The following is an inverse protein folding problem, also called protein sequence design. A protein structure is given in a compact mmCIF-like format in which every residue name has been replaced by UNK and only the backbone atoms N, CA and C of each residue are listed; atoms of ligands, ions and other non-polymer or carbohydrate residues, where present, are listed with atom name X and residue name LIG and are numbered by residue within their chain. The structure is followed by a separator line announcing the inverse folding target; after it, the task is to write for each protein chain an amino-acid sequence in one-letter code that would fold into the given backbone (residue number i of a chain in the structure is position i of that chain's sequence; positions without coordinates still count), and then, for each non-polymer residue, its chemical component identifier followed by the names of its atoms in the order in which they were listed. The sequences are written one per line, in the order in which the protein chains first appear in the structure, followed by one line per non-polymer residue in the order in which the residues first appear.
data_IF_811028549635
#
_entry.id   IF_811028549635
#
_cell.length_a   1.000
_cell.length_b   1.000
_cell.length_c   1.000
_cell.angle_alpha   90.00
_cell.angle_beta   90.00
_cell.angle_gamma   90.00
#
_symmetry.space_group_name_H-M   'P 1'
#
loop_
_entity.id
_entity.type
_entity.pdbx_description
1 polymer ?
#
# COMPACT_ATOMS: atom_id res chain seq x y z
N UNK A 1 -2.22 7.21 -5.68
CA UNK A 1 -3.40 6.64 -5.19
C UNK A 1 -4.22 7.81 -4.25
N UNK A 2 -4.74 7.49 -3.19
CA UNK A 2 -5.40 8.68 -1.80
C UNK A 2 -5.00 8.32 -0.91
N UNK A 3 -4.06 9.18 -0.11
CA UNK A 3 -3.94 8.80 1.16
C UNK A 3 -4.78 8.51 2.43
N UNK A 4 -5.48 7.96 2.24
CA UNK A 4 -7.11 8.03 2.67
C UNK A 4 -7.89 6.92 2.55
N UNK A 5 -8.30 6.01 3.12
CA UNK A 5 -8.65 4.21 3.06
C UNK A 5 -9.98 4.12 4.33
N UNK A 6 -10.48 3.06 4.58
CA UNK A 6 -11.36 2.61 5.70
C UNK A 6 -10.22 1.23 6.08
N UNK A 7 -10.92 0.95 7.08
CA UNK A 7 -10.51 -0.72 7.54
C UNK A 7 -11.19 -1.68 7.04
N UNK A 8 -12.03 -1.42 5.68
CA UNK A 8 -12.57 -2.72 5.10
C UNK A 8 -11.10 -3.24 4.21
N UNK A 9 -10.16 -1.88 3.95
CA UNK A 9 -8.95 -2.27 3.14
C UNK A 9 -8.20 -3.04 3.94
N UNK A 10 -7.63 -2.87 5.20
CA UNK A 10 -7.01 -3.77 5.65
C UNK A 10 -8.24 -5.32 6.02
N UNK A 11 -9.31 -5.31 6.19
CA UNK A 11 -10.22 -6.32 6.27
C UNK A 11 -9.72 -7.65 4.84
N UNK A 12 -10.01 -6.70 3.91
CA UNK A 12 -9.62 -7.46 2.26
C UNK A 12 -8.24 -8.30 2.41
N UNK A 13 -7.21 -7.73 3.23
CA UNK A 13 -5.75 -8.09 3.04
C UNK A 13 -5.83 -9.27 4.48
N UNK A 14 -6.58 -9.08 4.69
CA UNK A 14 -6.85 -10.84 6.20
C UNK A 14 -5.70 -9.74 7.39
N UNK A 15 -5.26 -8.79 7.39
CA UNK A 15 -4.56 -7.76 8.22
C UNK A 15 -4.95 -8.15 9.62
N UNK A 16 -4.36 -9.29 10.93
CA UNK A 16 -4.94 -8.65 12.17
C UNK A 16 -5.23 -7.65 12.95
N UNK A 17 -6.36 -8.04 13.86
CA UNK A 17 -6.70 -6.65 14.61
C UNK A 17 -5.56 -6.05 15.63
N UNK A 18 -4.56 -7.20 15.46
CA UNK A 18 -3.56 -6.74 16.96
C UNK A 18 -2.16 -6.05 15.66
N UNK A 19 -2.17 -5.99 14.01
CA UNK A 19 -1.29 -5.64 13.65
C UNK A 19 -0.75 -4.27 13.33
N UNK A 20 0.35 -4.13 13.68
CA UNK A 20 0.75 -2.14 13.49
C UNK A 20 0.09 -1.23 12.37
N UNK A 21 -0.40 -2.02 11.28
CA UNK A 21 -1.07 -1.41 10.43
C UNK A 21 -2.57 -1.16 10.33
N UNK A 22 -3.10 -1.40 11.76
CA UNK A 22 -4.30 -1.32 11.80
C UNK A 22 -4.71 0.05 12.81
N UNK A 23 -2.94 0.64 13.54
CA UNK A 23 -3.02 1.61 14.45
C UNK A 23 -2.97 2.68 13.67
N UNK A 24 -4.41 2.86 12.94
CA UNK A 24 -4.35 3.51 11.81
C UNK A 24 -4.38 5.44 12.38
N UNK A 25 -4.73 6.64 11.74
CA UNK A 25 -5.04 7.57 12.23
C UNK A 25 -6.32 8.15 11.86
N UNK A 26 -7.49 8.76 12.51
CA UNK A 26 -8.95 8.19 12.42
C UNK A 26 -9.06 9.92 11.99
N UNK A 27 -10.12 10.21 10.79
CA UNK A 27 -10.05 11.41 10.18
C UNK A 27 -11.53 12.36 10.88
N UNK A 28 -11.83 12.73 11.76
CA UNK A 28 -12.64 13.20 12.69
C UNK A 28 -13.71 13.64 11.78
N UNK A 29 -14.04 14.06 10.48
CA UNK A 29 -14.75 14.30 9.73
C UNK A 29 -14.77 14.61 7.90
N UNK A 30 -14.80 13.20 7.54
CA UNK A 30 -14.25 12.18 6.48
C UNK A 30 -15.67 13.17 5.32
N UNK A 31 -14.87 12.50 4.46
CA UNK A 31 -15.72 13.18 2.90
C UNK A 31 -16.85 12.13 3.15
N UNK A 32 -16.06 10.71 3.04
CA UNK A 32 -16.75 9.54 3.31
C UNK A 32 -16.77 8.45 4.07
N UNK A 33 -17.27 7.71 4.59
CA UNK A 33 -17.10 6.34 5.49
C UNK A 33 -15.57 5.55 4.80
N UNK A 34 -15.80 5.37 3.54
CA UNK A 34 -14.73 4.84 2.94
C UNK A 34 -13.29 5.61 3.04
N UNK A 35 -13.33 7.16 3.46
CA UNK A 35 -12.14 7.83 3.51
C UNK A 35 -11.42 8.15 4.41
N UNK A 36 -12.03 7.30 6.22
CA UNK A 36 -12.06 7.49 6.87
C UNK A 36 -10.96 7.25 7.78
N UNK A 37 -9.64 6.83 7.31
CA UNK A 37 -8.23 6.44 8.05
C UNK A 37 -7.42 7.23 7.26
N UNK A 38 -6.06 7.60 7.76
CA UNK A 38 -4.62 7.53 6.88
C UNK A 38 -4.74 6.19 6.81
N UNK A 39 -3.75 6.10 5.26
CA UNK A 39 -2.96 4.65 5.18
C UNK A 39 -2.38 4.49 5.68
N UNK A 40 -1.80 3.31 6.13
CA UNK A 40 -1.18 2.51 6.77
C UNK A 40 0.01 1.88 5.64
N UNK A 41 -0.16 1.41 4.84
CA UNK A 41 0.07 0.42 3.76
C UNK A 41 -0.59 0.87 2.15
N UNK A 42 0.39 0.77 1.73
CA UNK A 42 0.07 0.90 -0.25
C UNK A 42 -0.88 -0.22 -1.05
N UNK A 43 -0.47 -1.28 -0.35
CA UNK A 43 -0.95 -2.55 -0.76
C UNK A 43 -2.73 -2.80 -1.09
N UNK A 44 -3.39 -2.33 -0.41
CA UNK A 44 -4.67 -2.32 -0.66
C UNK A 44 -5.27 -1.51 -1.85
N UNK A 45 -4.74 -0.05 -2.00
CA UNK A 45 -4.52 1.06 -2.49
C UNK A 45 -4.18 0.23 -4.44
N UNK A 46 -3.09 -0.22 -4.48
CA UNK A 46 -2.37 -0.91 -5.04
C UNK A 46 -2.89 -1.95 -5.60
N UNK A 47 -4.00 -3.00 -5.43
CA UNK A 47 -4.39 -3.98 -5.49
C UNK A 47 -6.22 -3.55 -6.25
N UNK A 48 -6.14 -2.19 -5.57
CA UNK A 48 -7.88 -1.32 -6.09
C UNK A 48 -7.30 -0.90 -7.67
N UNK A 49 -6.45 -0.58 -7.89
CA UNK A 49 -5.94 -0.09 -9.12
C UNK A 49 -5.63 -1.07 -10.16
N UNK A 50 -5.33 -2.54 -9.79
CA UNK A 50 -4.92 -3.38 -10.40
C UNK A 50 -6.44 -4.01 -10.99
N UNK A 51 -7.05 -4.27 -10.16
CA UNK A 51 -8.71 -4.95 -10.11
C UNK A 51 -9.42 -3.88 -11.24
N UNK A 52 -9.29 -2.14 -11.36
CA UNK A 52 -9.80 -1.81 -11.88
C UNK A 52 -9.20 -1.37 -13.27
N UNK A 53 -7.92 -2.32 -13.76
CA UNK A 53 -7.29 -2.06 -14.94
C UNK A 53 -8.10 -3.55 -15.26
N UNK A 54 -8.09 -4.41 -14.86
CA UNK A 54 -8.37 -5.72 -14.83
C UNK A 54 -9.96 -5.66 -15.41
N UNK A 55 -10.94 -4.64 -14.66
CA UNK A 55 -12.52 -4.53 -15.67
C UNK A 55 -12.12 -4.02 -16.61
N UNK A 56 -11.38 -3.05 -16.94
CA UNK A 56 -11.34 -1.86 -18.26
C UNK A 56 -10.74 -2.95 -19.21
N UNK A 57 -10.68 -4.15 -19.13
CA UNK A 57 -10.24 -4.92 -20.06
C UNK A 57 -8.75 -4.98 -20.19
N UNK A 58 -7.54 -4.11 -19.46
CA UNK A 58 -6.43 -4.43 -19.41
C UNK A 58 -5.87 -6.00 -18.78
N UNK A 59 -5.26 -6.79 -19.34
CA UNK A 59 -5.34 -8.16 -19.13
C UNK A 59 -3.93 -8.23 -18.30
N UNK A 60 -2.80 -7.64 -18.47
CA UNK A 60 -1.39 -7.50 -18.10
C UNK A 60 -0.64 -6.08 -17.65
N UNK A 61 0.24 -5.91 -16.77
CA UNK A 61 0.37 -4.36 -16.48
C UNK A 61 1.46 -4.60 -15.10
N UNK A 62 2.69 -3.55 -15.40
CA UNK A 62 3.06 -3.44 -14.16
C UNK A 62 3.07 -2.02 -13.65
N UNK A 63 2.91 -1.76 -12.10
CA UNK A 63 2.65 -0.19 -11.85
C UNK A 63 3.50 -0.53 -10.38
N UNK A 64 3.84 0.84 -10.14
CA UNK A 64 4.40 1.19 -9.20
C UNK A 64 4.14 2.74 -8.19
N UNK A 65 3.72 2.68 -7.02
CA UNK A 65 3.62 4.26 -6.42
C UNK A 65 4.69 4.30 -5.49
N UNK A 66 5.42 5.34 -5.19
CA UNK A 66 6.15 6.02 -4.30
C UNK A 66 5.56 7.14 -3.44
N UNK A 67 4.90 6.62 -2.06
CA UNK A 67 4.33 7.17 -1.25
C UNK A 67 4.55 7.71 -0.16
N UNK A 68 4.04 8.27 0.87
CA UNK A 68 4.27 8.22 2.20
C UNK A 68 2.74 7.56 2.94
N UNK A 69 3.22 6.66 3.81
CA UNK A 69 1.99 5.95 4.53
C UNK A 69 2.41 6.65 5.89
N UNK A 70 1.26 6.50 6.64
CA UNK A 70 0.78 7.32 7.79
C UNK A 70 0.83 6.04 9.11
N UNK A 71 2.03 6.18 10.02
CA UNK A 71 2.23 5.28 11.20
C UNK A 71 1.97 6.03 12.96
N UNK A 72 0.86 5.26 13.53
CA UNK A 72 0.95 6.52 14.56
C UNK A 72 1.76 5.51 15.65
N UNK A 73 2.50 6.12 16.40
CA UNK A 73 3.51 5.60 17.24
C UNK A 73 2.44 5.17 18.51
N UNK A 74 1.87 5.47 18.54
CA UNK A 74 0.12 5.29 20.19
C UNK A 74 -0.77 5.80 19.54
N UNK A 75 -1.95 5.12 20.51
CA UNK A 75 -3.17 6.01 20.64
C UNK A 75 -3.67 5.98 21.26
N UNK A 76 -4.51 7.11 21.90
CA UNK A 76 -4.69 8.19 20.97
C UNK A 76 -3.39 9.20 20.49
N UNK A 77 -3.55 9.89 19.67
CA UNK A 77 -2.16 10.43 18.74
C UNK A 77 -1.77 11.94 19.81
N UNK A 78 -1.10 12.11 20.53
CA UNK A 78 -0.48 12.95 20.73
C UNK A 78 0.88 13.73 20.25
N UNK A 79 1.40 12.92 19.49
CA UNK A 79 2.44 13.32 18.33
C UNK A 79 2.00 13.26 16.82
N UNK A 80 3.04 13.99 16.21
CA UNK A 80 2.34 13.99 14.62
C UNK A 80 2.93 12.49 14.54
N UNK A 81 1.78 12.24 13.12
CA UNK A 81 2.53 11.08 12.63
C UNK A 81 3.71 10.45 11.73
N UNK A 82 4.47 9.60 12.42
CA UNK A 82 5.96 9.16 11.42
C UNK A 82 4.71 8.70 9.82
N UNK A 83 5.37 9.87 9.02
CA UNK A 83 5.41 9.41 7.51
C UNK A 83 6.31 8.72 7.22
N UNK A 84 6.13 7.49 6.36
CA UNK A 84 6.80 6.38 5.95
C UNK A 84 6.77 6.69 4.10
N UNK A 85 7.87 7.21 4.02
CA UNK A 85 8.22 7.00 2.61
C UNK A 85 8.60 5.57 2.17
N UNK A 86 7.30 4.99 1.28
CA UNK A 86 7.24 3.70 0.54
C UNK A 86 6.66 3.24 -0.72
N UNK A 87 7.71 2.22 -1.23
CA UNK A 87 7.57 2.11 -2.45
C UNK A 87 6.79 0.68 -2.79
N UNK A 88 5.51 0.44 -3.25
CA UNK A 88 4.75 -0.57 -3.84
C UNK A 88 4.96 -0.92 -5.28
N UNK A 89 5.36 -2.21 -5.58
CA UNK A 89 4.57 -2.83 -6.65
C UNK A 89 3.74 -3.20 -7.11
N UNK A 90 3.46 -3.31 -7.94
CA UNK A 90 2.12 -3.86 -8.42
C UNK A 90 2.57 -4.99 -9.81
N UNK A 91 2.17 -6.36 -9.81
CA UNK A 91 1.98 -6.70 -11.40
C UNK A 91 1.08 -7.75 -11.59
N UNK A 92 0.79 -7.87 -12.51
CA UNK A 92 -0.41 -8.72 -13.10
C UNK A 92 -0.42 -9.02 -14.88
N UNK A 93 -1.05 -10.39 -15.03
CA UNK A 93 -1.04 -10.91 -16.25
C UNK A 93 -0.14 -12.48 -16.03
N UNK A 94 -0.34 -13.50 -17.05
CA UNK A 94 0.47 -14.71 -17.34
C UNK A 94 1.64 -14.83 -17.18
N UNK A 95 2.48 -13.72 -17.01
CA UNK A 95 3.91 -13.88 -17.65
C UNK A 95 4.21 -13.17 -16.28
N UNK A 96 3.88 -12.79 -15.44
CA UNK A 96 4.18 -11.98 -13.79
C UNK A 96 4.20 -13.20 -13.25
N UNK A 97 4.69 -13.52 -11.75
CA UNK A 97 5.34 -14.43 -11.06
C UNK A 97 5.98 -13.61 -9.84
N UNK A 98 6.23 -14.39 -8.93
CA UNK A 98 7.14 -14.07 -7.49
C UNK A 98 8.33 -13.48 -8.11
N UNK A 99 9.32 -14.12 -9.36
CA UNK A 99 10.65 -13.98 -9.95
C UNK A 99 10.90 -12.58 -10.33
N UNK A 100 9.58 -12.34 -11.15
CA UNK A 100 9.26 -11.18 -11.92
C UNK A 100 9.79 -9.76 -11.04
N UNK A 101 9.22 -10.01 -10.19
CA UNK A 101 8.16 -8.93 -9.02
C UNK A 101 9.87 -8.88 -8.37
N UNK A 102 10.33 -9.86 -8.01
CA UNK A 102 11.78 -9.71 -7.34
C UNK A 102 12.98 -9.61 -8.15
N UNK A 103 13.05 -10.12 -9.26
CA UNK A 103 13.81 -9.53 -10.34
C UNK A 103 13.82 -7.95 -10.14
N UNK A 104 12.86 -7.22 -10.59
CA UNK A 104 12.69 -5.81 -10.43
C UNK A 104 13.12 -5.29 -9.73
N UNK A 105 13.01 -5.72 -7.91
CA UNK A 105 13.30 -5.06 -7.07
C UNK A 105 14.80 -5.48 -6.80
N UNK A 106 15.38 -6.10 -7.25
CA UNK A 106 16.78 -6.84 -6.99
C UNK A 106 17.47 -5.54 -8.15
N UNK A 107 16.75 -5.57 -9.25
CA UNK A 107 17.63 -4.66 -10.26
C UNK A 107 17.53 -2.85 -9.99
N UNK A 108 16.12 -2.62 -9.09
CA UNK A 108 16.29 -1.50 -8.20
C UNK A 108 17.27 -1.32 -7.71
N UNK A 109 17.73 -2.13 -6.43
CA UNK A 109 18.55 -2.14 -5.45
C UNK A 109 20.22 -2.23 -6.10
N UNK A 110 19.89 -3.24 -6.56
CA UNK A 110 21.82 -3.14 -7.66
C UNK A 110 21.68 -1.37 -8.14
N UNK A 111 21.13 -0.33 -8.30
CA UNK A 111 20.73 0.90 -9.09
C UNK A 111 21.25 1.33 -7.69
N UNK A 112 21.25 1.18 -6.63
CA UNK A 112 21.84 2.03 -5.33
C UNK A 112 23.04 1.69 -4.65
N UNK A 113 23.64 0.63 -5.22
CA UNK A 113 24.49 -0.31 -4.66
C UNK A 113 24.27 -0.91 -3.34
N UNK A 114 22.56 -1.75 -3.50
CA UNK A 114 22.77 -2.67 -2.50
C UNK A 114 22.39 -3.95 -3.21
N UNK A 115 22.14 -5.05 -1.76
CA UNK A 115 22.11 -6.24 -2.52
C UNK A 115 20.69 -6.68 -1.22
N UNK A 116 20.00 -8.05 -1.63
CA UNK A 116 19.20 -8.67 -0.90
C UNK A 116 19.84 -9.68 -0.54
N UNK A 117 19.89 -10.53 0.64
CA UNK A 117 20.35 -11.20 1.72
C UNK A 117 19.26 -12.20 1.64
#
# INVERSE_FOLDING_TARGET
TLAFYSNAELDMLHIPAEDEARKAIRILNPISENLSIMRTLLTPSMLNVIVDNLKKGNAEGRLFEMAPVYLAKELPINEHPHERQTLCIGAFGPEEDFFTVKGALEALAAGFGLSFD
#
